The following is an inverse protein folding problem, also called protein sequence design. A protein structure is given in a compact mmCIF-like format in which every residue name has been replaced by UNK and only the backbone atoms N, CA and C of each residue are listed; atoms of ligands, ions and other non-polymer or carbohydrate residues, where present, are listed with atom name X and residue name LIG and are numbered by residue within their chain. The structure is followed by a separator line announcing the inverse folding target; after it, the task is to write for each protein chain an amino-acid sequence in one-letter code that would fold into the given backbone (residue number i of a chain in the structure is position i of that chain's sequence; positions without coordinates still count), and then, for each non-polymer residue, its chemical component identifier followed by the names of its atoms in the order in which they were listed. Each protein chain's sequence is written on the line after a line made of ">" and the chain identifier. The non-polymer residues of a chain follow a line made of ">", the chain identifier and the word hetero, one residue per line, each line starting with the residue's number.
data_IF_185073195618
#
_entry.id   IF_185073195618
#
_cell.length_a   1.000
_cell.length_b   1.000
_cell.length_c   1.000
_cell.angle_alpha   90.00
_cell.angle_beta   90.00
_cell.angle_gamma   90.00
#
_symmetry.space_group_name_H-M   'P 1'
#
loop_
_entity.id
_entity.type
_entity.pdbx_description
1 polymer ?
#
# COMPACT_ATOMS: atom_id res chain seq x y z
N UNK A 1 12.43 0.60 6.44
CA UNK A 1 12.66 0.14 5.55
C UNK A 1 13.29 1.40 4.49
N UNK A 2 14.66 1.73 3.99
CA UNK A 2 15.24 2.40 3.55
C UNK A 2 14.67 2.12 1.48
N UNK A 3 14.99 3.01 1.20
CA UNK A 3 15.08 2.62 -0.32
C UNK A 3 13.83 2.86 -1.48
N UNK A 4 13.79 2.78 -2.36
CA UNK A 4 12.66 2.64 -3.62
C UNK A 4 11.18 1.30 -3.72
N UNK A 5 10.50 1.89 -3.46
CA UNK A 5 9.12 0.60 -3.47
C UNK A 5 8.66 0.63 -4.64
N UNK A 6 7.38 0.08 -5.10
CA UNK A 6 6.38 0.22 -6.01
C UNK A 6 5.18 0.03 -4.76
N UNK A 7 4.07 0.59 -5.02
CA UNK A 7 2.97 0.89 -4.49
C UNK A 7 2.21 0.77 -5.59
N UNK A 8 0.79 -0.33 -5.07
CA UNK A 8 -0.12 0.26 -5.60
C UNK A 8 -0.84 1.36 -4.80
N UNK A 9 -1.44 2.07 -6.20
CA UNK A 9 -2.88 3.28 -5.91
C UNK A 9 -4.04 3.30 -6.14
N UNK A 10 -5.01 3.44 -5.04
CA UNK A 10 -6.20 3.95 -5.51
C UNK A 10 -6.71 4.90 -6.19
N UNK A 11 -7.91 4.45 -6.97
CA UNK A 11 -8.89 6.04 -7.72
C UNK A 11 -8.88 6.63 -7.21
N UNK A 12 -9.69 7.66 -7.24
CA UNK A 12 -9.82 8.97 -6.40
C UNK A 12 -11.38 8.53 -5.35
N UNK A 13 -12.16 7.71 -5.59
CA UNK A 13 -13.20 6.98 -4.77
C UNK A 13 -12.68 6.15 -4.10
N UNK A 14 -11.57 5.27 -3.75
CA UNK A 14 -11.18 4.39 -2.99
C UNK A 14 -10.45 5.06 -1.95
N UNK A 15 -9.70 5.82 -2.82
CA UNK A 15 -8.68 6.42 -2.05
C UNK A 15 -9.26 6.93 -0.75
N UNK A 16 -10.24 8.17 -1.29
CA UNK A 16 -11.73 8.83 0.00
C UNK A 16 -12.46 7.66 0.88
N UNK A 17 -12.66 6.82 0.53
CA UNK A 17 -13.07 5.88 1.31
C UNK A 17 -11.61 5.28 2.81
N UNK A 18 -10.44 5.57 1.71
CA UNK A 18 -9.30 5.08 3.15
C UNK A 18 -8.95 6.27 3.64
N UNK A 19 -9.17 6.72 3.13
CA UNK A 19 -8.69 8.73 4.01
C UNK A 19 -9.50 8.83 4.64
N UNK A 20 -11.13 8.35 4.84
CA UNK A 20 -12.00 8.53 5.89
C UNK A 20 -11.58 7.44 7.06
N UNK A 21 -11.09 6.02 7.22
CA UNK A 21 -10.71 5.40 7.61
C UNK A 21 -9.64 6.07 8.50
N UNK A 22 -8.57 6.27 7.86
CA UNK A 22 -7.41 7.06 8.53
C UNK A 22 -7.62 8.16 9.68
N UNK A 23 -8.72 8.75 8.77
CA UNK A 23 -8.87 10.14 9.71
C UNK A 23 -9.49 9.72 11.08
N UNK A 24 -10.34 8.60 10.40
CA UNK A 24 -11.22 7.84 12.13
C UNK A 24 -9.93 7.97 13.52
N UNK A 25 -9.35 6.57 12.53
CA UNK A 25 -8.20 5.73 13.46
C UNK A 25 -7.10 7.12 14.18
N UNK A 26 -6.85 8.32 13.78
CA UNK A 26 -5.83 9.10 13.57
C UNK A 26 -6.60 10.19 14.90
N UNK A 27 -7.74 10.50 14.92
CA UNK A 27 -8.41 10.95 15.84
C UNK A 27 -8.56 10.32 17.02
N UNK A 28 -7.62 9.29 17.34
CA UNK A 28 -7.88 8.60 18.64
C UNK A 28 -6.39 8.06 18.69
N UNK A 29 -5.45 7.47 17.75
CA UNK A 29 -4.18 7.20 17.66
C UNK A 29 -3.11 8.42 17.73
N UNK A 30 -3.48 9.47 16.67
CA UNK A 30 -2.35 10.47 16.54
C UNK A 30 -0.96 10.01 15.87
N UNK A 31 -0.92 9.47 14.52
CA UNK A 31 -0.46 8.33 14.18
C UNK A 31 0.42 9.78 12.62
N UNK A 32 1.18 9.05 11.93
CA UNK A 32 1.67 10.23 11.02
C UNK A 32 0.74 10.22 9.84
N UNK A 33 0.96 11.24 9.12
CA UNK A 33 0.06 11.31 7.60
C UNK A 33 0.83 10.89 6.58
N UNK A 34 0.15 9.91 5.88
CA UNK A 34 1.05 9.12 4.36
C UNK A 34 -0.26 8.65 3.76
N UNK A 35 -0.15 8.90 2.25
CA UNK A 35 -0.70 8.07 1.36
C UNK A 35 -1.28 6.90 1.38
N UNK A 36 -2.90 6.81 1.25
CA UNK A 36 -2.98 5.69 0.86
C UNK A 36 -2.55 4.50 -0.12
N UNK A 37 -1.94 3.24 0.39
CA UNK A 37 -1.68 2.64 -0.80
C UNK A 37 -1.68 0.99 -0.05
N UNK A 38 -1.09 -0.18 -1.47
CA UNK A 38 -0.93 -1.16 -1.08
C UNK A 38 0.77 -1.52 -1.70
N UNK A 39 1.67 -1.78 -0.85
CA UNK A 39 2.92 -1.89 -1.15
C UNK A 39 2.98 -3.48 -2.07
N UNK A 40 3.83 -3.35 -3.26
CA UNK A 40 3.65 -4.56 -4.01
C UNK A 40 5.14 -5.07 -4.14
N UNK A 41 5.80 -4.39 -4.26
CA UNK A 41 7.67 -5.08 -4.51
C UNK A 41 8.42 -3.67 -3.80
N UNK A 42 9.69 -4.69 -3.23
CA UNK A 42 10.73 -3.52 -2.68
C UNK A 42 11.66 -4.31 -1.94
N UNK A 43 12.73 -3.66 -1.23
CA UNK A 43 13.11 -2.39 -2.15
C UNK A 43 13.64 -2.72 -3.05
N UNK A 44 14.36 -1.38 -3.38
CA UNK A 44 15.41 -1.25 -4.67
C UNK A 44 16.08 -0.13 -4.25
N UNK A 45 17.51 -0.76 -3.82
CA UNK A 45 18.30 0.04 -3.34
C UNK A 45 18.35 1.68 -4.47
N UNK A 46 18.41 1.18 -5.84
CA UNK A 46 18.25 2.40 -6.89
C UNK A 46 17.41 2.50 -7.51
N UNK A 47 16.79 3.41 -8.13
CA UNK A 47 15.97 3.78 -9.33
C UNK A 47 16.46 4.39 -9.92
N UNK A 48 16.51 4.36 -11.84
CA UNK A 48 16.85 5.25 -12.90
C UNK A 48 15.81 4.83 -13.95
N UNK A 49 15.83 5.55 -15.22
CA UNK A 49 15.32 5.59 -16.34
C UNK A 49 14.85 4.35 -16.49
N UNK A 50 15.46 3.16 -16.70
CA UNK A 50 15.33 1.79 -17.04
C UNK A 50 14.26 1.51 -16.11
N UNK A 51 14.04 1.74 -14.41
CA UNK A 51 13.46 1.41 -13.95
C UNK A 51 11.92 1.89 -14.48
N UNK A 52 11.76 3.17 -14.51
CA UNK A 52 10.80 3.69 -14.79
C UNK A 52 10.35 3.30 -16.13
N UNK A 53 10.79 2.77 -16.85
CA UNK A 53 10.79 2.52 -18.22
C UNK A 53 9.89 0.90 -18.23
N UNK A 54 10.21 0.41 -17.64
CA UNK A 54 9.83 -1.06 -16.88
C UNK A 54 8.59 -0.72 -16.52
N UNK A 55 8.37 0.05 -15.36
CA UNK A 55 6.97 -0.04 -14.68
C UNK A 55 5.92 0.88 -15.44
N UNK A 56 6.56 1.56 -16.62
CA UNK A 56 5.43 2.54 -17.49
C UNK A 56 5.04 1.49 -18.28
N UNK A 57 5.69 0.15 -19.00
CA UNK A 57 5.84 -1.11 -19.62
C UNK A 57 4.15 -1.70 -18.95
N UNK A 58 4.79 -2.22 -18.13
CA UNK A 58 3.87 -2.87 -17.06
C UNK A 58 2.61 -2.58 -16.82
N UNK A 59 2.54 -0.83 -16.65
CA UNK A 59 1.35 -0.10 -16.04
C UNK A 59 0.40 -0.33 -17.19
N UNK A 60 1.44 0.17 -18.67
CA UNK A 60 0.42 0.07 -19.84
C UNK A 60 -0.22 -0.86 -20.37
N UNK A 61 0.25 -1.95 -20.28
CA UNK A 61 0.12 -3.58 -20.75
C UNK A 61 -1.45 -3.99 -19.46
N UNK A 62 -1.55 -3.15 -17.88
CA UNK A 62 -2.20 -4.07 -16.91
C UNK A 62 -3.52 -3.32 -17.15
N UNK A 63 -4.72 -3.87 -16.77
CA UNK A 63 -6.25 -2.98 -16.22
C UNK A 63 -6.10 -2.75 -15.26
N UNK A 64 -7.03 -1.66 -14.58
CA UNK A 64 -7.19 -1.43 -13.57
C UNK A 64 -7.81 -3.02 -13.36
N UNK A 65 -8.13 -2.64 -11.35
CA UNK A 65 -9.02 -3.77 -11.22
C UNK A 65 -9.28 -3.73 -9.47
N UNK A 66 -9.93 -4.38 -9.33
CA UNK A 66 -10.63 -4.36 -7.76
C UNK A 66 -10.17 -5.60 -6.99
N UNK A 67 -9.82 -4.88 -5.64
CA UNK A 67 -8.99 -5.57 -4.89
C UNK A 67 -9.81 -5.10 -3.52
N UNK A 68 -9.85 -6.67 -3.10
CA UNK A 68 -11.02 -7.23 -1.77
C UNK A 68 -10.74 -6.94 -0.38
N UNK A 69 -10.96 -6.33 0.51
CA UNK A 69 -10.50 -6.48 1.84
C UNK A 69 -11.27 -8.09 2.41
N UNK A 70 -10.13 -8.40 3.44
CA UNK A 70 -10.79 -9.33 4.29
C UNK A 70 -10.88 -8.89 5.86
N UNK A 71 -11.35 -7.75 5.97
CA UNK A 71 -11.44 -7.05 7.28
C UNK A 71 -10.00 -6.45 7.88
N UNK A 72 -9.92 -5.88 8.91
CA UNK A 72 -9.14 -5.07 9.62
C UNK A 72 -7.80 -6.03 10.37
N UNK A 73 -7.08 -5.61 10.59
CA UNK A 73 -5.87 -6.16 11.56
C UNK A 73 -4.97 -5.60 12.14
N UNK A 74 -3.91 -6.15 13.05
CA UNK A 74 -2.98 -5.27 13.60
C UNK A 74 -2.00 -6.03 13.91
N UNK A 75 -0.96 -5.58 14.16
CA UNK A 75 0.15 -6.47 14.64
C UNK A 75 1.21 -5.56 15.57
N UNK A 76 1.34 -5.59 16.34
CA UNK A 76 2.97 -5.29 17.26
C UNK A 76 4.30 -4.73 16.59
N UNK A 77 4.03 -4.46 15.04
CA UNK A 77 5.33 -3.91 14.68
C UNK A 77 4.64 -2.46 14.22
N UNK A 78 5.49 -1.91 14.07
CA UNK A 78 5.37 -0.27 13.69
C UNK A 78 4.68 0.02 12.74
N UNK A 79 5.23 -0.39 11.21
CA UNK A 79 4.76 -0.31 10.13
C UNK A 79 3.69 -1.45 9.58
N UNK A 80 3.13 -1.86 10.72
CA UNK A 80 1.74 -3.06 10.47
C UNK A 80 1.34 -3.09 11.51
N UNK A 81 0.87 -1.68 12.00
CA UNK A 81 0.15 -1.33 13.37
C UNK A 81 -1.30 -1.37 13.50
N UNK A 82 -1.88 -1.18 12.63
CA UNK A 82 -3.10 -1.02 11.95
C UNK A 82 -3.50 -1.29 10.69
N UNK A 83 -4.45 -1.76 9.99
CA UNK A 83 -4.27 -1.91 8.31
C UNK A 83 -5.77 -2.76 8.25
N UNK A 84 -5.68 -2.64 6.52
CA UNK A 84 -7.34 -3.38 6.01
C UNK A 84 -5.98 -4.31 5.37
N UNK A 85 -6.58 -5.63 5.59
CA UNK A 85 -6.59 -6.84 5.58
C UNK A 85 -6.49 -6.93 3.52
N UNK A 86 -6.03 -7.63 2.86
CA UNK A 86 -6.12 -7.28 1.41
C UNK A 86 -6.10 -8.72 0.89
N UNK A 87 -7.00 -9.45 0.67
CA UNK A 87 -7.50 -10.68 -0.22
C UNK A 87 -6.41 -11.32 -1.48
N UNK A 88 -5.78 -12.04 -1.07
CA UNK A 88 -4.92 -12.25 -2.34
C UNK A 88 -5.43 -13.32 -3.61
N UNK A 89 -5.92 -12.29 -4.32
CA UNK A 89 -6.62 -12.44 -5.49
C UNK A 89 -4.96 -12.58 -6.62
N UNK A 90 -5.80 -13.27 -7.68
CA UNK A 90 -4.93 -13.78 -8.76
C UNK A 90 -4.58 -12.51 -9.54
N UNK A 91 -5.34 -11.37 -9.47
CA UNK A 91 -4.97 -10.48 -10.45
C UNK A 91 -3.87 -9.41 -9.75
N UNK A 92 -4.12 -9.38 -8.57
CA UNK A 92 -3.21 -8.64 -7.43
C UNK A 92 -1.24 -9.48 -7.35
N UNK A 93 -1.90 -10.68 -7.23
CA UNK A 93 -0.43 -12.07 -7.14
C UNK A 93 0.22 -12.02 -8.42
N UNK A 94 -0.39 -11.41 -9.76
CA UNK A 94 0.33 -11.47 -11.10
C UNK A 94 0.73 -9.69 -11.10
N UNK A 95 -0.15 -9.17 -10.65
CA UNK A 95 0.91 -7.86 -11.01
C UNK A 95 2.18 -7.83 -10.33
N UNK A 96 2.37 -7.99 -9.16
CA UNK A 96 3.18 -7.96 -7.81
C UNK A 96 4.11 -9.02 -8.84
N UNK A 97 3.86 -10.33 -8.91
CA UNK A 97 4.81 -11.38 -9.72
C UNK A 97 5.88 -10.71 -10.95
N UNK A 98 4.81 -9.95 -12.17
CA UNK A 98 5.07 -9.23 -12.99
C UNK A 98 6.26 -8.08 -12.54
N UNK A 99 6.14 -7.12 -11.33
CA UNK A 99 6.90 -6.47 -10.96
C UNK A 99 7.98 -7.14 -10.56
N UNK A 100 7.95 -7.96 -9.44
CA UNK A 100 9.52 -8.69 -9.23
C UNK A 100 10.04 -8.86 -10.18
N UNK A 101 9.47 -9.99 -10.79
CA UNK A 101 10.27 -10.61 -12.25
C UNK A 101 10.98 -9.58 -12.81
N UNK A 102 10.28 -8.16 -13.44
CA UNK A 102 10.94 -7.39 -14.22
C UNK A 102 12.39 -6.52 -13.61
N UNK A 103 12.20 -6.34 -11.77
CA UNK A 103 12.91 -5.31 -11.63
C UNK A 103 13.81 -6.48 -10.88
N UNK A 104 14.04 -7.54 -11.09
CA UNK A 104 14.76 -8.66 -10.52
C UNK A 104 14.44 -8.88 -8.94
N UNK A 105 13.44 -8.80 -8.01
CA UNK A 105 13.24 -8.84 -7.35
C UNK A 105 13.05 -10.24 -6.84
N UNK A 106 13.24 -10.86 -5.49
CA UNK A 106 13.22 -12.38 -5.45
C UNK A 106 11.26 -12.37 -4.55
N UNK A 107 10.49 -12.92 -4.99
CA UNK A 107 9.33 -12.77 -4.68
C UNK A 107 9.65 -13.59 -3.20
N UNK A 108 9.06 -12.83 -2.35
CA UNK A 108 9.12 -14.11 -0.84
C UNK A 108 7.80 -13.88 -0.47
N UNK A 109 7.51 -14.39 0.75
CA UNK A 109 6.13 -14.24 1.54
C UNK A 109 5.22 -12.67 1.30
N UNK A 110 4.26 -12.42 0.42
CA UNK A 110 3.36 -11.44 0.73
C UNK A 110 2.32 -11.03 1.98
N UNK A 111 2.25 -9.99 2.09
CA UNK A 111 1.24 -10.17 2.95
C UNK A 111 0.66 -8.59 3.12
N UNK A 112 -0.48 -8.61 1.53
CA UNK A 112 -0.69 -7.73 1.35
C UNK A 112 -1.87 -6.88 2.14
N UNK A 113 -1.53 -5.64 2.12
CA UNK A 113 -2.39 -5.01 3.25
C UNK A 113 -2.66 -3.73 2.98
N UNK A 114 -3.11 -2.80 3.73
CA UNK A 114 -2.87 -1.42 3.18
C UNK A 114 -3.44 -0.64 4.49
N UNK A 115 -2.56 0.37 5.10
CA UNK A 115 -2.17 0.50 6.86
C UNK A 115 -2.83 1.69 6.59
N UNK A 116 -3.68 1.74 7.81
CA UNK A 116 -3.91 2.98 8.50
C UNK A 116 -3.16 3.40 9.82
N UNK A 117 -2.52 2.67 9.69
CA UNK A 117 -1.71 3.28 11.04
C UNK A 117 -0.27 3.34 11.21
N UNK A 118 0.39 4.20 11.46
CA UNK A 118 2.23 3.24 11.45
C UNK A 118 2.19 4.12 13.14
N UNK A 119 3.06 3.34 13.65
CA UNK A 119 3.59 3.70 15.19
C UNK A 119 3.21 2.42 16.19
N UNK A 120 3.45 3.12 17.68
CA UNK A 120 2.87 1.97 18.54
C UNK A 120 1.92 2.38 19.44
N UNK A 121 1.23 1.40 19.51
CA UNK A 121 -0.42 1.83 20.47
C UNK A 121 -0.75 0.33 20.97
N UNK A 122 -1.16 0.90 22.28
CA UNK A 122 -1.73 -0.96 22.62
C UNK A 122 -2.69 -1.71 22.34
N UNK A 123 -2.88 -2.68 21.96
CA UNK A 123 -3.88 -3.78 21.50
C UNK A 123 -4.99 -3.27 21.98
N UNK A 124 -4.91 -2.81 23.05
CA UNK A 124 -6.59 -2.55 23.54
C UNK A 124 -7.06 -1.30 22.81
N UNK A 125 -6.42 -0.47 22.28
CA UNK A 125 -6.53 0.97 21.54
C UNK A 125 -6.97 0.30 20.56
N UNK A 126 -6.16 -0.83 19.54
CA UNK A 126 -6.56 -0.90 18.68
C UNK A 126 -7.90 -1.79 18.16
N UNK A 127 -8.45 -3.20 19.28
CA UNK A 127 -9.53 -3.38 19.27
C UNK A 127 -10.55 -2.35 19.50
N UNK A 128 -10.71 -1.34 19.82
CA UNK A 128 -11.66 -0.74 20.64
C UNK A 128 -11.67 0.08 18.87
N UNK A 129 -10.99 0.69 18.12
CA UNK A 129 -10.91 1.41 16.88
C UNK A 129 -11.37 0.11 15.89
N UNK A 130 -10.99 -0.89 16.03
CA UNK A 130 -11.72 -2.09 14.98
C UNK A 130 -12.93 -2.39 15.13
N UNK A 131 -13.67 -2.31 16.39
CA UNK A 131 -15.30 -2.04 16.89
C UNK A 131 -16.09 -1.15 16.17
N UNK A 132 -15.27 -0.06 16.12
CA UNK A 132 -16.06 1.26 15.33
C UNK A 132 -15.46 1.54 14.26
N UNK A 133 -14.91 1.09 13.88
CA UNK A 133 -14.36 1.49 12.15
C UNK A 133 -15.33 1.14 11.37
N UNK A 134 -15.60 1.73 10.32
CA UNK A 134 -16.11 0.97 8.91
C UNK A 134 -15.10 1.19 7.76
N UNK A 135 -14.99 0.10 7.15
CA UNK A 135 -13.92 -0.07 5.83
C UNK A 135 -14.44 -0.50 4.86
N UNK A 136 -14.15 0.20 3.61
CA UNK A 136 -14.06 -0.56 2.40
C UNK A 136 -14.29 -2.09 1.58
N UNK A 137 -15.22 -2.68 1.84
CA UNK A 137 -15.19 -3.90 1.38
C UNK A 137 -14.76 -4.27 -0.04
N UNK A 138 -14.58 -3.44 -1.31
CA UNK A 138 -14.09 -3.02 -2.20
C UNK A 138 -13.31 -1.89 -2.80
N UNK A 139 -12.37 -1.64 -3.39
CA UNK A 139 -11.41 -0.94 -3.73
C UNK A 139 -11.02 -0.87 -5.07
N UNK A 140 -10.65 0.04 -5.97
CA UNK A 140 -10.18 0.07 -7.28
C UNK A 140 -8.82 0.11 -7.36
N UNK A 141 -7.59 -0.75 -7.47
CA UNK A 141 -6.28 -0.04 -7.59
C UNK A 141 -6.19 0.34 -9.38
N UNK A 142 -5.73 1.83 -9.40
CA UNK A 142 -5.75 2.27 -10.27
C UNK A 142 -4.40 2.80 -11.30
N UNK A 143 -3.23 2.76 -10.50
CA UNK A 143 -1.57 2.69 -10.46
C UNK A 143 -1.11 2.12 -9.74
N UNK A 144 0.16 2.16 -10.33
CA UNK A 144 1.63 1.69 -9.69
C UNK A 144 1.95 2.67 -9.49
N UNK A 145 3.25 3.17 -8.68
CA UNK A 145 3.47 4.25 -7.97
C UNK A 145 5.81 3.74 -7.27
N UNK A 146 6.21 4.58 -8.40
CA UNK A 146 7.85 4.37 -7.61
C UNK A 146 7.94 5.32 -6.56
N UNK A 147 7.69 5.16 -5.21
CA UNK A 147 7.99 5.73 -4.10
C UNK A 147 9.77 5.89 -3.39
N UNK A 148 10.00 6.96 -2.90
CA UNK A 148 11.27 6.97 -2.48
C UNK A 148 11.02 6.65 -0.65
N UNK A 149 11.66 5.96 -0.27
CA UNK A 149 10.82 5.78 1.62
C UNK A 149 12.11 5.51 2.00
N UNK A 150 12.05 6.54 3.53
CA UNK A 150 13.28 6.56 4.24
C UNK A 150 12.44 6.06 6.07
N UNK A 151 13.40 6.43 6.50
CA UNK A 151 12.91 6.58 8.29
C UNK A 151 12.04 7.58 8.23
N UNK A 152 11.85 8.74 7.82
CA UNK A 152 10.85 9.97 8.18
C UNK A 152 10.07 9.61 7.52
N UNK A 153 8.75 9.14 7.33
CA UNK A 153 7.47 8.86 6.85
C UNK A 153 7.45 10.35 6.63
N UNK A 154 7.18 11.50 7.00
CA UNK A 154 7.16 12.94 6.20
C UNK A 154 8.11 13.09 4.94
N UNK A 155 9.08 12.46 4.67
CA UNK A 155 9.68 13.11 3.67
C UNK A 155 9.45 11.54 2.16
N UNK A 156 8.87 10.63 2.53
CA UNK A 156 8.15 9.67 1.49
C UNK A 156 7.71 10.47 0.69
N UNK A 157 8.39 10.24 -0.51
CA UNK A 157 7.74 10.69 -2.03
C UNK A 157 7.87 9.83 -3.18
N UNK A 158 6.30 10.29 -3.05
CA UNK A 158 5.94 10.01 -4.51
C UNK A 158 6.71 10.01 -6.05
N UNK A 159 7.71 9.09 -6.36
CA UNK A 159 9.12 9.60 -7.56
C UNK A 159 7.79 9.85 -8.95
N UNK A 160 7.35 8.90 -8.78
CA UNK A 160 6.12 8.97 -10.53
C UNK A 160 5.23 8.06 -10.45
N UNK A 161 3.92 8.38 -10.88
CA UNK A 161 2.62 7.39 -10.69
C UNK A 161 2.20 7.09 -11.95
N UNK A 162 2.17 6.01 -12.18
CA UNK A 162 2.02 4.80 -13.75
C UNK A 162 0.61 4.75 -13.64
N UNK A 163 -0.52 5.61 -14.98
CA UNK A 163 -1.33 4.70 -14.50
C UNK A 163 -2.04 3.59 -15.41
N UNK A 164 -2.66 3.05 -14.56
CA UNK A 164 -2.91 1.41 -14.87
C UNK A 164 -4.35 1.95 -16.30
N UNK A 165 -4.33 0.79 -17.60
CA UNK A 165 -5.18 1.38 -18.76
C UNK A 165 -7.07 1.44 -17.82
#
# INVERSE_FOLDING_TARGET
>A
SKGFWVWGQLDRQSEAKVEAAKEKTNSILNGPKFEPHITLSGPLLEANKNTSKMLYQISNDSLKFTIYSEGLGYKDRFFQALFIKIKEETELLTLKRLIDTSLKLKSIEYFPHISLFYGEAASESKDKIIKKLNWPEELTLDSISLVDVDEDISSWKVVERFPLK
#
